data_IF_912317572333
#
_entry.id   IF_912317572333
#
_cell.length_a   1.000
_cell.length_b   1.000
_cell.length_c   1.000
_cell.angle_alpha   90.00
_cell.angle_beta   90.00
_cell.angle_gamma   90.00
#
_symmetry.space_group_name_H-M   'P 1'
#
loop_
_entity.id
_entity.type
_entity.pdbx_description
1 polymer ?
#
# COMPACT_ATOMS: atom_id res chain seq x y z
N UNK A 1 19.93 -10.18 15.94
CA UNK A 1 18.93 -10.43 15.47
C UNK A 1 18.13 -11.17 17.08
N UNK A 2 17.08 -10.57 17.27
CA UNK A 2 16.69 -11.07 18.81
C UNK A 2 15.02 -11.31 18.69
N UNK A 3 14.45 -12.05 19.52
CA UNK A 3 13.31 -12.83 19.37
C UNK A 3 12.58 -13.05 18.58
N UNK A 4 12.80 -14.32 18.11
CA UNK A 4 12.36 -14.94 17.05
C UNK A 4 11.30 -15.65 17.12
N UNK A 5 9.66 -15.58 16.55
CA UNK A 5 8.76 -16.31 17.13
C UNK A 5 7.98 -16.86 15.92
N UNK A 6 7.17 -17.96 15.85
CA UNK A 6 7.04 -18.84 15.33
C UNK A 6 5.33 -19.23 16.07
N UNK A 7 4.31 -19.03 14.98
CA UNK A 7 3.17 -19.29 15.23
C UNK A 7 3.11 -21.28 14.87
N UNK A 8 1.99 -21.72 15.65
CA UNK A 8 2.03 -22.84 15.88
C UNK A 8 1.00 -23.43 15.08
N UNK A 9 -0.39 -22.43 14.82
CA UNK A 9 -1.73 -22.68 14.70
C UNK A 9 -1.39 -22.82 13.01
N UNK A 10 -1.23 -21.49 12.38
CA UNK A 10 -0.24 -21.69 11.42
C UNK A 10 0.74 -22.22 10.56
N UNK A 11 1.67 -22.80 11.47
CA UNK A 11 3.13 -23.31 11.22
C UNK A 11 3.67 -22.61 10.32
N UNK A 12 3.72 -21.35 10.98
CA UNK A 12 5.00 -20.05 9.84
C UNK A 12 5.87 -19.47 11.19
N UNK A 13 6.76 -19.23 10.43
CA UNK A 13 8.14 -18.54 11.33
C UNK A 13 7.67 -16.96 10.93
N UNK A 14 7.14 -16.03 12.41
CA UNK A 14 7.03 -14.63 12.17
C UNK A 14 8.45 -14.05 12.05
N UNK A 15 9.54 -14.72 11.63
CA UNK A 15 10.51 -13.64 11.94
C UNK A 15 11.09 -13.07 13.33
N UNK A 16 12.15 -12.37 13.35
CA UNK A 16 12.46 -11.68 14.51
C UNK A 16 11.99 -10.35 14.94
N UNK A 17 11.62 -10.65 16.18
CA UNK A 17 11.38 -8.76 16.59
C UNK A 17 12.21 -7.68 16.57
N UNK A 18 13.50 -7.97 16.32
CA UNK A 18 14.38 -6.96 16.21
C UNK A 18 15.67 -7.86 15.35
N UNK A 19 16.18 -6.66 14.36
CA UNK A 19 17.47 -7.16 13.69
C UNK A 19 18.38 -5.73 13.83
N UNK A 20 19.86 -6.08 14.42
CA UNK A 20 20.61 -4.80 14.79
C UNK A 20 21.80 -5.55 13.55
N UNK A 21 22.04 -4.22 12.83
CA UNK A 21 22.75 -4.34 11.51
C UNK A 21 24.19 -3.22 11.81
N UNK A 22 25.32 -3.50 11.63
CA UNK A 22 26.28 -2.55 11.73
C UNK A 22 26.90 -2.20 10.64
N UNK A 23 26.92 -1.08 10.22
CA UNK A 23 27.76 -0.81 8.91
C UNK A 23 29.37 -0.93 9.28
N UNK A 24 30.07 -1.15 8.63
CA UNK A 24 31.67 -1.32 8.63
C UNK A 24 32.37 -0.39 7.71
N UNK A 25 33.41 -0.01 8.07
CA UNK A 25 34.42 0.50 7.34
C UNK A 25 35.78 -0.46 7.30
N UNK A 26 35.51 -1.04 6.01
CA UNK A 26 36.25 -2.27 5.25
C UNK A 26 38.22 -1.50 5.23
N UNK A 27 38.46 0.33 4.97
CA UNK A 27 39.09 0.77 4.60
C UNK A 27 40.50 0.60 5.31
N UNK A 28 40.41 0.38 6.32
CA UNK A 28 41.36 0.20 7.74
C UNK A 28 41.88 -1.55 7.71
N UNK A 29 42.80 -1.48 8.45
CA UNK A 29 43.05 -2.95 9.27
C UNK A 29 42.56 -3.73 9.91
N UNK A 30 41.52 -2.59 10.75
CA UNK A 30 40.76 -3.47 11.47
C UNK A 30 39.25 -2.81 11.10
N UNK A 31 38.51 -3.86 11.14
CA UNK A 31 36.98 -3.57 10.80
C UNK A 31 36.56 -2.25 11.75
N UNK A 32 35.84 -1.25 11.72
CA UNK A 32 35.41 -0.18 12.38
C UNK A 32 34.00 -0.28 12.42
N UNK A 33 32.97 -0.24 13.55
CA UNK A 33 31.54 -0.12 13.05
C UNK A 33 31.41 1.54 12.65
N UNK A 34 30.52 2.04 11.41
CA UNK A 34 30.66 3.47 11.33
C UNK A 34 29.05 3.58 12.11
N UNK A 35 28.24 3.16 11.81
CA UNK A 35 26.75 3.04 12.15
C UNK A 35 26.04 2.10 12.71
N UNK A 36 24.84 2.04 13.73
CA UNK A 36 24.17 0.80 14.19
C UNK A 36 22.91 0.71 13.99
N UNK A 37 22.21 0.19 13.13
CA UNK A 37 20.47 0.01 13.16
C UNK A 37 20.32 -1.15 13.44
N UNK A 38 18.91 -0.91 14.14
CA UNK A 38 18.19 -1.70 14.75
C UNK A 38 16.84 -1.48 14.01
N UNK A 39 15.95 -2.53 13.70
CA UNK A 39 14.73 -2.27 13.17
C UNK A 39 13.78 -3.27 14.20
N UNK A 40 12.64 -2.90 14.49
CA UNK A 40 11.60 -3.58 14.62
C UNK A 40 10.63 -4.31 14.40
N UNK A 41 10.36 -5.01 14.40
CA UNK A 41 8.81 -5.40 13.71
C UNK A 41 7.81 -5.89 14.46
N UNK A 42 6.57 -5.86 14.01
CA UNK A 42 5.36 -6.40 15.19
C UNK A 42 5.54 -7.94 15.03
N UNK A 43 5.36 -8.34 14.28
CA UNK A 43 5.76 -10.19 14.46
C UNK A 43 4.78 -10.74 15.29
N UNK A 44 3.57 -10.45 15.44
CA UNK A 44 2.96 -10.93 16.94
C UNK A 44 2.08 -11.89 16.29
N UNK A 45 1.26 -12.21 15.06
CA UNK A 45 0.84 -12.75 14.61
C UNK A 45 0.83 -13.15 13.11
N UNK A 46 0.60 -13.83 12.51
CA UNK A 46 0.79 -14.26 10.76
C UNK A 46 0.43 -13.03 9.91
N UNK A 47 -0.57 -12.35 10.16
CA UNK A 47 -1.42 -10.81 9.45
C UNK A 47 -0.12 -10.18 9.71
N UNK A 48 0.41 -9.72 10.61
CA UNK A 48 1.71 -8.67 10.63
C UNK A 48 3.31 -8.98 10.56
N UNK A 49 3.40 -10.10 10.36
CA UNK A 49 4.89 -10.89 10.27
C UNK A 49 5.50 -9.95 9.09
N UNK A 50 6.20 -9.75 9.40
CA UNK A 50 7.41 -8.75 8.27
C UNK A 50 7.20 -7.06 8.32
N UNK A 51 6.18 -6.66 9.26
CA UNK A 51 6.08 -5.66 9.01
C UNK A 51 6.73 -4.85 10.15
N UNK A 52 7.08 -3.70 9.58
CA UNK A 52 8.49 -2.96 10.10
C UNK A 52 7.44 -1.81 11.37
N UNK A 53 7.99 -1.94 11.82
CA UNK A 53 7.38 -0.79 13.24
C UNK A 53 8.41 0.43 13.37
N UNK A 54 9.44 0.38 13.52
CA UNK A 54 10.59 1.29 13.96
C UNK A 54 12.32 0.82 13.61
N UNK A 55 12.83 2.04 13.26
CA UNK A 55 14.03 2.11 12.96
C UNK A 55 14.87 2.82 13.31
N UNK A 56 16.08 2.34 14.32
CA UNK A 56 16.45 3.80 14.54
C UNK A 56 18.24 2.96 14.40
N UNK A 57 18.73 4.57 13.53
CA UNK A 57 20.10 4.36 13.46
C UNK A 57 21.18 5.36 14.68
N UNK A 58 22.21 4.92 14.93
CA UNK A 58 22.77 5.32 16.30
C UNK A 58 24.22 5.32 15.93
N UNK A 59 24.74 6.10 16.45
CA UNK A 59 26.45 6.33 16.72
C UNK A 59 27.06 4.89 17.65
N UNK A 60 27.88 4.19 17.11
CA UNK A 60 28.36 3.11 17.73
C UNK A 60 29.28 3.07 19.21
N UNK A 61 29.67 4.39 18.90
CA UNK A 61 30.52 4.58 19.94
C UNK A 61 30.01 5.93 21.06
N UNK A 62 29.01 6.68 20.90
CA UNK A 62 28.17 7.57 21.66
C UNK A 62 26.96 6.78 22.20
N UNK A 63 26.07 6.13 21.21
CA UNK A 63 24.89 5.43 21.51
C UNK A 63 24.07 6.87 20.80
N UNK A 64 24.55 7.66 20.50
CA UNK A 64 23.68 8.53 19.99
C UNK A 64 22.45 8.46 18.95
N UNK A 65 21.50 8.68 19.06
CA UNK A 65 20.41 8.43 17.40
C UNK A 65 20.85 9.79 16.63
N UNK A 66 21.20 9.36 15.42
CA UNK A 66 21.60 10.44 14.30
C UNK A 66 19.86 10.29 13.41
N UNK A 67 19.64 8.94 13.25
CA UNK A 67 18.24 9.43 12.22
C UNK A 67 17.23 8.33 12.98
N UNK A 68 15.74 8.03 12.47
CA UNK A 68 14.96 7.34 12.92
C UNK A 68 13.43 6.78 11.98
N UNK A 69 12.84 6.10 12.04
CA UNK A 69 11.42 6.28 11.43
C UNK A 69 11.00 4.97 12.21
N UNK A 70 9.63 5.60 12.26
CA UNK A 70 8.13 4.95 12.93
C UNK A 70 7.21 4.88 11.89
N UNK A 71 6.60 3.58 11.64
CA UNK A 71 5.51 3.12 10.85
C UNK A 71 4.54 2.54 11.25
N UNK A 72 3.33 3.50 11.72
CA UNK A 72 2.04 3.06 11.77
C UNK A 72 1.16 2.05 11.48
N UNK A 73 0.55 1.01 11.63
CA UNK A 73 -0.09 0.33 10.69
C UNK A 73 -1.44 0.40 11.45
N UNK A 74 -2.70 0.32 10.41
CA UNK A 74 -4.03 -0.19 10.82
C UNK A 74 -4.42 -1.43 9.58
N UNK A 75 -5.44 -1.91 10.49
CA UNK A 75 -5.64 -2.97 9.57
C UNK A 75 -7.26 -3.37 9.35
N UNK A 76 -7.44 -4.54 8.05
CA UNK A 76 -8.94 -4.45 7.60
C UNK A 76 -9.34 -6.15 7.76
N UNK A 77 -10.02 -6.56 7.66
CA UNK A 77 -10.69 -7.58 7.42
C UNK A 77 -11.44 -7.54 6.04
N UNK A 78 -11.03 -8.40 5.27
CA UNK A 78 -10.65 -7.70 3.61
C UNK A 78 -12.31 -8.75 3.58
N UNK A 79 -12.65 -10.05 4.26
CA UNK A 79 -14.19 -10.48 4.19
C UNK A 79 -15.15 -8.96 4.68
N UNK A 80 -14.61 -8.33 5.60
CA UNK A 80 -15.75 -6.99 5.44
C UNK A 80 -15.68 -5.86 3.85
N UNK A 81 -16.43 -6.71 3.38
CA UNK A 81 -16.31 -6.05 2.13
C UNK A 81 -17.39 -4.57 1.62
N UNK A 82 -17.17 -3.29 1.43
CA UNK A 82 -17.61 -2.22 1.50
C UNK A 82 -18.03 -2.47 0.00
N UNK A 83 -19.38 -2.07 0.28
CA UNK A 83 -20.84 -1.77 -0.98
C UNK A 83 -19.88 -1.54 -1.89
N UNK A 84 -18.83 -0.57 -2.53
CA UNK A 84 -17.86 0.29 -3.18
C UNK A 84 -16.83 0.11 -2.94
N UNK A 85 -16.07 -0.94 -3.48
CA UNK A 85 -14.78 -1.51 -2.96
C UNK A 85 -13.40 -0.34 -3.66
N UNK A 86 -13.94 0.79 -3.97
CA UNK A 86 -13.03 1.51 -4.14
C UNK A 86 -13.58 2.64 -3.15
N UNK A 87 -14.25 2.78 -2.78
CA UNK A 87 -14.60 3.26 -1.42
C UNK A 87 -13.51 4.02 -0.34
N UNK A 88 -13.17 4.89 0.14
CA UNK A 88 -12.44 4.86 1.16
C UNK A 88 -12.63 3.92 2.39
N UNK A 89 -11.86 3.28 3.11
CA UNK A 89 -12.08 1.92 4.28
C UNK A 89 -11.21 2.92 5.73
N UNK A 90 -11.93 2.90 6.58
CA UNK A 90 -11.58 2.93 7.91
C UNK A 90 -10.81 1.92 8.62
N UNK A 91 -9.48 1.38 8.04
CA UNK A 91 -9.06 0.43 9.00
C UNK A 91 -8.75 0.80 10.31
N UNK A 92 -8.63 -0.20 11.39
CA UNK A 92 -8.74 -0.31 12.75
C UNK A 92 -7.16 -0.56 13.16
N UNK A 93 -7.41 -0.77 14.49
CA UNK A 93 -6.07 -1.38 15.39
C UNK A 93 -6.21 -2.48 15.14
N UNK A 94 -5.02 -3.30 15.41
CA UNK A 94 -4.83 -4.57 15.45
C UNK A 94 -5.38 -5.79 16.60
N UNK A 95 -5.58 -5.00 17.67
CA UNK A 95 -6.68 -5.04 19.08
C UNK A 95 -8.07 -5.00 18.76
N UNK A 96 -8.69 -4.75 17.50
CA UNK A 96 -10.02 -4.41 17.15
C UNK A 96 -10.38 -5.78 16.44
N UNK A 97 -9.92 -6.42 15.75
CA UNK A 97 -9.29 -7.43 14.77
C UNK A 97 -10.16 -8.94 15.62
N UNK A 98 -10.00 -9.12 16.76
CA UNK A 98 -10.31 -9.96 17.17
C UNK A 98 -8.78 -10.93 17.87
N UNK A 99 -8.81 -12.37 18.36
CA UNK A 99 -7.93 -13.17 18.21
C UNK A 99 -7.51 -13.42 16.88
N UNK A 100 -6.35 -12.95 16.88
CA UNK A 100 -5.18 -12.99 15.60
C UNK A 100 -4.80 -14.38 16.01
N UNK A 101 -3.97 -15.01 16.99
CA UNK A 101 -3.00 -16.52 17.36
C UNK A 101 -3.86 -17.75 17.69
N UNK A 102 -5.24 -17.25 18.09
CA UNK A 102 -5.87 -18.45 17.95
C UNK A 102 -6.81 -19.20 16.81
N UNK A 103 -7.25 -21.03 16.80
CA UNK A 103 -8.13 -21.20 16.43
C UNK A 103 -9.27 -20.14 15.20
N UNK A 104 -9.81 -19.20 16.10
CA UNK A 104 -10.81 -18.05 14.93
C UNK A 104 -9.76 -16.96 13.87
N UNK A 105 -8.40 -17.44 13.75
CA UNK A 105 -7.71 -16.43 12.94
C UNK A 105 -7.66 -17.07 11.43
N UNK A 106 -7.49 -18.74 11.48
CA UNK A 106 -8.39 -19.38 10.80
C UNK A 106 -9.02 -19.03 9.72
N UNK A 107 -10.19 -18.60 10.19
CA UNK A 107 -11.37 -17.91 9.10
C UNK A 107 -11.20 -16.29 8.89
N UNK A 108 -9.84 -15.86 9.17
CA UNK A 108 -10.18 -14.53 8.76
C UNK A 108 -9.09 -14.35 7.40
N UNK A 109 -9.06 -12.89 7.05
CA UNK A 109 -8.34 -12.22 5.88
C UNK A 109 -8.45 -11.08 6.18
N UNK A 110 -6.84 -10.81 6.26
CA UNK A 110 -6.65 -8.85 7.23
C UNK A 110 -5.20 -8.65 6.04
N UNK A 111 -5.62 -7.10 5.96
CA UNK A 111 -5.07 -6.53 5.19
C UNK A 111 -3.99 -5.36 5.89
N UNK A 112 -2.85 -5.79 6.08
CA UNK A 112 -1.84 -4.57 7.02
C UNK A 112 -1.87 -3.24 6.06
N UNK A 113 -2.41 -1.91 6.48
CA UNK A 113 -2.50 -0.85 5.60
C UNK A 113 -1.27 -0.10 6.26
N UNK A 114 -0.52 0.76 5.82
CA UNK A 114 0.50 1.63 6.55
C UNK A 114 -0.06 2.92 6.08
N UNK A 115 -0.60 3.46 6.85
CA UNK A 115 -1.41 4.64 7.72
C UNK A 115 -0.59 5.96 7.95
N UNK A 116 0.39 5.65 8.59
CA UNK A 116 1.46 6.70 8.65
C UNK A 116 3.32 6.70 8.77
N UNK A 117 4.08 6.99 8.15
CA UNK A 117 5.01 6.94 8.48
C UNK A 117 5.75 8.50 9.20
N UNK A 118 6.66 8.69 10.14
CA UNK A 118 7.33 9.43 10.31
C UNK A 118 9.26 9.21 10.53
N UNK A 119 9.68 10.17 9.87
CA UNK A 119 11.09 10.35 9.83
C UNK A 119 11.64 11.50 10.45
N UNK A 120 12.82 10.65 11.44
CA UNK A 120 13.34 11.85 12.19
C UNK A 120 15.12 11.85 11.95
N UNK A 121 15.72 13.14 12.27
CA UNK A 121 17.04 13.83 12.31
C UNK A 121 17.36 13.96 13.69
N UNK A 122 17.99 13.57 14.42
CA UNK A 122 18.37 13.66 15.96
C UNK A 122 19.34 14.92 16.00
N UNK A 123 19.72 15.31 16.99
CA UNK A 123 20.73 15.71 17.50
C UNK A 123 21.54 15.27 18.11
N UNK A 124 22.64 16.34 18.54
CA UNK A 124 23.57 15.55 19.41
C UNK A 124 23.39 15.48 20.53
N UNK A 125 22.07 15.52 21.17
CA UNK A 125 21.33 14.83 22.73
C UNK A 125 20.42 13.75 22.76
N UNK A 126 19.97 13.17 21.22
CA UNK A 126 19.15 12.35 20.61
C UNK A 126 17.86 12.40 20.82
N UNK A 127 17.60 14.00 20.91
CA UNK A 127 16.78 14.76 20.56
C UNK A 127 15.93 14.75 18.54
N UNK A 128 14.51 14.82 18.29
CA UNK A 128 14.61 15.05 16.83
C UNK A 128 15.03 16.46 16.99
N UNK A 129 16.10 16.92 15.94
CA UNK A 129 16.10 18.23 15.66
C UNK A 129 15.10 18.73 14.67
N UNK A 130 14.89 17.54 13.71
CA UNK A 130 13.95 17.99 12.59
C UNK A 130 12.99 16.23 12.56
N UNK A 131 11.58 16.93 12.05
CA UNK A 131 10.69 15.59 11.61
C UNK A 131 10.07 15.68 10.10
N UNK A 132 9.77 14.94 10.09
CA UNK A 132 9.18 14.78 8.22
C UNK A 132 7.77 13.80 8.91
N UNK A 133 6.36 13.58 8.08
CA UNK A 133 5.72 12.92 8.11
C UNK A 133 4.62 12.33 6.99
N UNK A 134 3.98 11.10 6.54
CA UNK A 134 3.60 11.06 5.30
C UNK A 134 2.29 10.52 5.96
N UNK A 135 1.10 10.54 5.46
CA UNK A 135 0.03 9.85 5.56
C UNK A 135 -0.72 9.61 4.53
N UNK A 136 -1.31 8.49 4.64
CA UNK A 136 -2.26 7.46 4.00
C UNK A 136 -3.50 6.95 4.22
N UNK A 137 -4.04 7.22 3.08
CA UNK A 137 -5.56 6.37 3.19
C UNK A 137 -5.68 5.30 1.79
N UNK A 138 -6.76 4.74 2.18
CA UNK A 138 -7.06 3.95 1.46
C UNK A 138 -8.38 3.29 0.53
N UNK A 139 -8.37 2.62 -0.06
CA UNK A 139 -9.52 2.07 -0.71
C UNK A 139 -10.05 0.37 -0.25
N UNK A 140 -11.26 -0.25 -0.53
CA UNK A 140 -11.53 -1.77 -0.44
C UNK A 140 -10.65 -2.38 -0.89
N UNK A 141 -9.57 -2.50 -2.13
CA UNK A 141 -8.84 -3.46 -2.82
C UNK A 141 -7.53 -2.76 -2.07
N UNK A 142 -7.35 -2.00 -0.82
CA UNK A 142 -5.63 -1.46 -0.47
C UNK A 142 -5.08 -0.04 -1.47
N UNK A 143 -5.53 0.37 -2.93
CA UNK A 143 -4.97 1.26 -3.13
C UNK A 143 -5.29 2.52 -2.36
N UNK A 144 -4.40 3.24 -2.45
CA UNK A 144 -3.66 4.21 -1.97
C UNK A 144 -4.44 5.85 -2.79
N UNK A 145 -5.57 6.05 -1.93
CA UNK A 145 -6.51 7.11 -2.10
C UNK A 145 -6.19 8.36 -1.97
N UNK A 146 -5.14 8.89 -0.98
CA UNK A 146 -4.70 10.33 -0.69
C UNK A 146 -3.41 9.43 0.11
N UNK A 147 -2.29 10.34 -0.60
CA UNK A 147 -1.08 10.56 0.31
C UNK A 147 -0.71 12.11 0.43
N UNK A 148 -0.32 12.43 1.89
CA UNK A 148 -0.37 13.80 2.44
C UNK A 148 1.30 13.75 2.81
N UNK A 149 2.09 14.40 2.48
CA UNK A 149 3.63 14.21 2.83
C UNK A 149 3.27 16.06 3.52
N UNK A 150 3.91 15.90 4.75
CA UNK A 150 3.66 17.44 5.98
C UNK A 150 4.86 17.86 5.73
N UNK A 151 5.92 17.58 5.00
CA UNK A 151 7.34 18.24 5.00
C UNK A 151 7.40 18.40 6.36
N UNK A 152 8.25 19.27 6.48
CA UNK A 152 8.41 19.65 8.32
C UNK A 152 7.12 19.46 9.32
N UNK A 153 7.29 19.17 10.13
CA UNK A 153 5.65 18.92 10.85
C UNK A 153 5.47 19.53 11.58
N UNK A 154 5.99 21.01 11.43
CA UNK A 154 6.08 22.40 12.42
C UNK A 154 5.57 23.41 11.61
N UNK A 155 5.44 23.49 10.55
CA UNK A 155 5.06 23.99 8.93
C UNK A 155 3.73 23.49 8.41
N UNK A 156 2.87 23.66 8.53
CA UNK A 156 1.53 22.86 7.67
C UNK A 156 1.55 23.95 6.56
N UNK A 157 2.62 24.85 5.87
CA UNK A 157 2.73 25.86 4.75
C UNK A 157 3.17 25.29 3.65
N UNK A 158 3.86 24.03 3.77
CA UNK A 158 4.92 22.95 3.28
C UNK A 158 4.73 21.71 2.37
N UNK A 159 3.22 21.30 3.26
CA UNK A 159 2.21 20.00 3.08
C UNK A 159 2.38 20.04 1.45
N UNK A 160 2.01 18.73 0.81
CA UNK A 160 1.91 18.24 -0.56
C UNK A 160 0.66 17.25 -0.07
N UNK A 161 -0.39 17.22 -1.11
CA UNK A 161 -0.95 16.35 -1.36
C UNK A 161 -1.35 15.47 -2.47
N UNK A 162 -1.13 14.28 -2.57
CA UNK A 162 -1.14 13.19 -3.79
C UNK A 162 -2.62 12.74 -3.84
N UNK A 163 -3.43 12.98 -4.82
CA UNK A 163 -4.99 11.97 -4.62
C UNK A 163 -4.87 11.17 -5.32
N UNK A 164 -5.71 9.92 -5.46
CA UNK A 164 -5.73 8.94 -6.83
C UNK A 164 -6.83 8.59 -6.97
N UNK A 165 -7.75 8.30 -8.33
CA UNK A 165 -8.78 7.69 -8.64
C UNK A 165 -8.16 6.73 -9.31
N UNK A 166 -8.75 5.51 -9.51
CA UNK A 166 -8.68 4.44 -9.66
C UNK A 166 -9.49 4.14 -10.31
N UNK A 167 -9.07 3.01 -11.88
CA UNK A 167 -9.96 2.90 -12.66
C UNK A 167 -11.20 1.84 -12.44
N UNK A 168 -12.54 2.65 -12.75
CA UNK A 168 -14.04 1.61 -12.91
C UNK A 168 -14.35 1.41 -14.33
N UNK A 169 -15.01 0.69 -14.21
CA UNK A 169 -15.84 0.57 -15.78
C UNK A 169 -16.27 1.26 -16.48
N UNK A 170 -17.22 1.68 -15.47
CA UNK A 170 -18.07 2.98 -16.06
C UNK A 170 -16.91 4.44 -16.21
N UNK A 171 -16.19 4.72 -15.74
CA UNK A 171 -15.23 6.02 -15.51
C UNK A 171 -13.61 5.94 -16.74
N UNK A 172 -13.76 4.14 -17.07
CA UNK A 172 -12.43 3.81 -18.12
C UNK A 172 -12.92 3.53 -18.93
N UNK A 173 -13.89 2.94 -19.52
CA UNK A 173 -14.40 2.91 -21.28
C UNK A 173 -15.45 3.84 -21.49
N UNK A 174 -14.98 3.86 -22.58
CA UNK A 174 -15.81 4.54 -23.98
C UNK A 174 -17.44 3.61 -24.29
N UNK A 175 -17.07 2.05 -23.71
CA UNK A 175 -17.63 1.27 -24.35
C UNK A 175 -18.79 0.71 -23.29
N UNK A 176 -20.35 0.41 -23.49
CA UNK A 176 -20.46 0.04 -22.55
C UNK A 176 -20.43 -1.58 -21.70
N UNK A 177 -19.54 -1.72 -21.21
CA UNK A 177 -19.13 -2.63 -20.22
C UNK A 177 -20.11 -2.61 -19.26
N UNK A 178 -21.12 -3.82 -19.82
CA UNK A 178 -22.25 -4.38 -18.41
C UNK A 178 -21.35 -5.42 -17.55
N UNK A 179 -20.54 -5.49 -16.23
CA UNK A 179 -20.42 -6.34 -15.56
C UNK A 179 -21.17 -7.44 -14.92
N UNK A 180 -21.30 -8.49 -15.09
CA UNK A 180 -22.17 -9.56 -14.99
C UNK A 180 -23.24 -8.98 -14.09
N UNK A 181 -24.31 -8.97 -14.15
CA UNK A 181 -25.58 -8.56 -13.43
C UNK A 181 -26.46 -9.99 -13.49
N UNK A 182 -27.16 -10.37 -12.80
CA UNK A 182 -26.68 -10.51 -10.74
C UNK A 182 -25.28 -10.89 -10.44
N UNK A 183 -24.86 -10.83 -9.85
CA UNK A 183 -23.98 -11.34 -8.99
C UNK A 183 -23.85 -12.95 -9.27
N UNK A 184 -22.59 -13.32 -9.12
CA UNK A 184 -22.52 -14.74 -9.35
C UNK A 184 -23.14 -15.46 -8.46
N UNK A 185 -23.34 -16.86 -8.20
CA UNK A 185 -23.77 -17.95 -7.38
C UNK A 185 -23.23 -17.75 -5.68
N UNK A 186 -21.73 -17.55 -6.37
CA UNK A 186 -20.23 -17.39 -5.40
C UNK A 186 -19.84 -16.57 -5.99
N UNK A 187 -19.65 -15.07 -4.98
CA UNK A 187 -19.10 -13.95 -4.59
C UNK A 187 -17.93 -14.07 -4.52
N UNK A 188 -16.95 -13.38 -4.78
CA UNK A 188 -15.57 -13.09 -4.47
C UNK A 188 -15.63 -11.86 -3.29
N UNK A 189 -15.10 -11.94 -1.78
CA UNK A 189 -15.05 -10.81 -1.30
C UNK A 189 -14.50 -10.00 -1.77
N UNK A 190 -14.11 -9.83 -3.45
CA UNK A 190 -13.61 -8.48 -3.62
C UNK A 190 -14.49 -8.05 -5.00
N UNK A 191 -15.42 -8.82 -5.40
CA UNK A 191 -16.65 -8.46 -5.74
C UNK A 191 -17.04 -7.18 -5.92
N UNK A 192 -17.19 -6.31 -7.15
CA UNK A 192 -18.31 -5.29 -6.94
C UNK A 192 -19.03 -5.06 -8.62
N UNK A 193 -20.43 -4.82 -8.37
CA UNK A 193 -21.45 -4.60 -9.56
C UNK A 193 -20.49 -3.48 -10.56
N UNK A 194 -19.47 -2.73 -9.67
CA UNK A 194 -18.85 -1.68 -10.59
C UNK A 194 -17.07 -2.56 -10.93
N UNK A 195 -17.08 -3.52 -10.75
CA UNK A 195 -15.58 -4.33 -11.19
C UNK A 195 -16.09 -5.40 -12.15
N UNK A 196 -15.61 -5.25 -13.35
CA UNK A 196 -15.82 -6.41 -14.18
C UNK A 196 -14.76 -7.40 -13.92
N UNK A 197 -14.73 -9.08 -13.44
CA UNK A 197 -13.74 -9.87 -13.40
C UNK A 197 -12.35 -9.62 -13.72
N UNK A 198 -12.35 -9.45 -15.08
CA UNK A 198 -10.74 -9.30 -15.70
C UNK A 198 -10.17 -7.92 -15.36
N UNK A 199 -10.42 -7.24 -14.03
CA UNK A 199 -10.24 -6.02 -13.95
C UNK A 199 -9.32 -5.33 -13.13
N UNK A 200 -8.20 -4.93 -13.52
CA UNK A 200 -7.33 -4.28 -12.39
C UNK A 200 -6.94 -3.07 -12.46
N UNK A 201 -7.37 -2.96 -10.71
CA UNK A 201 -7.65 -1.47 -10.18
C UNK A 201 -6.33 -0.68 -10.63
N UNK A 202 -6.10 0.36 -11.25
CA UNK A 202 -5.10 1.49 -12.34
C UNK A 202 -5.79 2.55 -11.85
N UNK A 203 -4.30 3.36 -11.29
CA UNK A 203 -4.51 4.50 -10.79
C UNK A 203 -4.28 5.25 -12.51
N UNK A 204 -5.70 6.28 -12.37
CA UNK A 204 -6.10 6.67 -13.63
C UNK A 204 -6.48 8.23 -13.89
N UNK A 205 -6.84 8.97 -12.54
CA UNK A 205 -6.00 10.23 -12.40
C UNK A 205 -5.57 10.23 -11.20
N UNK A 206 -4.17 11.23 -11.46
CA UNK A 206 -3.56 11.96 -10.29
C UNK A 206 -3.59 13.22 -10.00
N UNK A 207 -3.69 13.83 -8.93
CA UNK A 207 -3.91 15.11 -8.64
C UNK A 207 -2.37 15.42 -7.71
N UNK A 208 -1.71 16.53 -7.69
CA UNK A 208 -0.57 16.74 -7.00
C UNK A 208 -1.47 18.28 -6.51
N UNK A 209 -1.06 18.14 -5.21
CA UNK A 209 -1.78 19.99 -4.68
C UNK A 209 -1.15 20.49 -3.32
N UNK A 210 -1.21 21.84 -2.80
CA UNK A 210 -0.44 22.16 -1.90
C UNK A 210 -1.63 21.77 -0.51
N UNK A 211 -1.89 20.69 -0.83
CA UNK A 211 -2.65 20.38 0.72
C UNK A 211 -3.66 21.37 1.39
N UNK A 212 -3.88 22.65 0.43
CA UNK A 212 -5.14 23.51 1.11
C UNK A 212 -6.55 23.38 0.02
N UNK A 213 -7.56 23.73 0.38
CA UNK A 213 -8.54 24.07 -0.08
C UNK A 213 -9.35 25.15 0.08
N UNK A 214 -10.79 24.86 -1.24
CA UNK A 214 -11.21 26.67 -1.30
C UNK A 214 -10.24 27.67 -2.44
N UNK A 215 -9.86 28.83 -2.25
CA UNK A 215 -9.05 29.99 -2.59
C UNK A 215 -7.62 29.59 -2.67
N UNK A 216 -7.10 28.61 -1.64
CA UNK A 216 -5.76 28.65 -1.47
C UNK A 216 -5.30 27.25 -2.13
N UNK A 217 -5.98 26.63 -2.58
CA UNK A 217 -5.47 25.36 -2.85
C UNK A 217 -5.09 26.27 -4.39
N UNK A 218 -3.29 25.43 -4.70
CA UNK A 218 -3.01 24.81 -5.71
C UNK A 218 -2.65 24.03 -6.10
N UNK A 219 -2.61 23.68 -7.52
CA UNK A 219 -2.33 21.93 -8.00
C UNK A 219 -0.98 22.65 -9.01
N UNK A 220 0.18 21.97 -8.90
CA UNK A 220 0.98 21.91 -8.91
C UNK A 220 0.84 20.81 -10.16
N UNK A 221 0.64 19.74 -9.92
CA UNK A 221 0.91 18.78 -11.52
C UNK A 221 -1.19 17.91 -11.31
N UNK A 222 -1.53 17.48 -12.36
CA UNK A 222 -2.68 16.98 -12.83
C UNK A 222 -2.63 16.07 -13.71
N UNK A 223 -2.85 14.75 -13.99
CA UNK A 223 -3.17 14.01 -15.02
C UNK A 223 -4.12 13.35 -14.94
N UNK A 224 -4.83 12.82 -16.10
CA UNK A 224 -5.95 12.07 -16.62
C UNK A 224 -5.80 11.64 -17.72
N UNK A 225 -6.02 10.10 -17.26
CA UNK A 225 -5.98 9.21 -18.14
C UNK A 225 -7.18 8.25 -18.20
N UNK A 226 -8.45 8.82 -17.69
CA UNK A 226 -9.77 7.69 -17.51
C UNK A 226 -10.25 7.26 -18.71
N UNK A 227 -10.32 8.10 -19.50
CA UNK A 227 -10.79 7.59 -21.19
C UNK A 227 -9.88 6.81 -21.93
N UNK A 228 -8.97 6.40 -21.43
CA UNK A 228 -7.91 5.62 -22.41
C UNK A 228 -7.48 4.38 -21.91
N UNK A 229 -8.09 3.96 -20.89
CA UNK A 229 -7.53 2.80 -20.11
C UNK A 229 -8.16 1.04 -20.26
N UNK A 230 -9.55 1.36 -20.27
CA UNK A 230 -10.38 0.25 -20.91
C UNK A 230 -10.21 -0.31 -22.67
N UNK A 231 -9.26 0.64 -23.28
CA UNK A 231 -9.44 0.27 -24.77
C UNK A 231 -8.45 -0.76 -24.68
N UNK A 232 -7.50 -1.02 -23.81
CA UNK A 232 -5.98 -2.01 -23.64
C UNK A 232 -5.84 -2.92 -23.00
N UNK A 233 -6.81 -3.41 -21.66
CA UNK A 233 -6.51 -3.87 -20.71
C UNK A 233 -7.53 -5.27 -20.67
N UNK A 234 -8.38 -5.75 -21.31
CA UNK A 234 -8.63 -7.17 -21.68
C UNK A 234 -8.76 -7.14 -23.18
N UNK A 235 -7.61 -7.79 -24.22
CA UNK A 235 -7.98 -7.72 -25.17
C UNK A 235 -9.05 -8.72 -25.73
N UNK A 236 -10.28 -8.20 -26.24
CA UNK A 236 -11.65 -9.03 -26.13
C UNK A 236 -11.74 -8.58 -27.86
N UNK A 237 -10.89 -7.96 -28.56
CA UNK A 237 -10.64 -8.07 -29.96
C UNK A 237 -9.29 -7.68 -30.21
N UNK A 238 -8.36 -8.48 -30.78
CA UNK A 238 -7.79 -8.86 -31.35
C UNK A 238 -6.84 -8.77 -32.84
N UNK A 239 -6.26 -7.50 -33.28
CA UNK A 239 -5.86 -7.47 -34.65
C UNK A 239 -4.91 -7.52 -35.24
N UNK A 240 -4.89 -8.55 -35.99
CA UNK A 240 -3.11 -9.09 -36.42
C UNK A 240 -3.36 -8.88 -37.90
N UNK A 241 -2.40 -7.85 -38.05
CA UNK A 241 -2.34 -7.74 -40.07
C UNK A 241 -0.72 -8.86 -39.78
N UNK A 242 -1.53 -10.05 -40.93
CA UNK A 242 -0.42 -10.74 -41.56
C UNK A 242 -0.12 -10.54 -42.59
N UNK A 243 0.00 -9.21 -43.55
CA UNK A 243 0.59 -8.67 -44.66
C UNK A 243 -0.75 -8.46 -45.86
N UNK A 244 -0.04 -7.68 -46.68
CA UNK A 244 -1.07 -7.05 -47.63
C UNK A 244 -2.18 -6.71 -47.48
N UNK A 245 -2.61 -5.87 -46.34
CA UNK A 245 -3.41 -5.18 -45.87
C UNK A 245 -4.34 -5.96 -45.28
N UNK A 246 -4.45 -7.14 -45.17
CA UNK A 246 -5.16 -8.02 -44.28
C UNK A 246 -5.05 -7.91 -42.91
N UNK A 247 -6.09 -8.96 -41.94
CA UNK A 247 -6.43 -8.56 -40.74
C UNK A 247 -7.08 -9.31 -39.92
N UNK A 248 -5.87 -10.78 -39.43
CA UNK A 248 -6.66 -11.47 -38.65
C UNK A 248 -7.26 -10.52 -37.31
N UNK A 249 -8.53 -11.02 -36.93
CA UNK A 249 -9.70 -10.68 -36.19
C UNK A 249 -10.17 -11.64 -35.27
N UNK A 250 -9.50 -11.69 -33.96
CA UNK A 250 -9.34 -12.69 -32.52
C UNK A 250 -10.09 -11.93 -32.04
N UNK A 251 -11.50 -12.45 -31.81
CA UNK A 251 -12.93 -12.24 -30.64
C UNK A 251 -12.44 -13.36 -29.53
N UNK A 252 -11.79 -12.02 -28.73
CA UNK A 252 -11.73 -13.32 -27.10
C UNK A 252 -12.97 -13.08 -26.44
N UNK A 253 -13.60 -13.98 -25.99
CA UNK A 253 -14.46 -14.05 -25.00
C UNK A 253 -13.95 -14.86 -23.56
N UNK A 254 -14.37 -14.26 -22.35
CA UNK A 254 -13.92 -14.75 -21.01
C UNK A 254 -15.20 -15.35 -20.25
N UNK A 255 -14.54 -16.52 -19.80
CA UNK A 255 -15.57 -16.69 -18.45
C UNK A 255 -15.78 -15.88 -17.62
N UNK A 256 -17.03 -16.13 -16.40
CA UNK A 256 -17.02 -15.41 -15.08
C UNK A 256 -15.95 -15.56 -14.52
N UNK A 257 -14.60 -16.09 -14.72
CA UNK A 257 -13.38 -15.94 -13.42
C UNK A 257 -12.30 -15.48 -14.31
N UNK A 258 -12.40 -15.05 -15.90
CA UNK A 258 -11.56 -14.38 -16.39
C UNK A 258 -10.78 -14.92 -16.98
N UNK A 259 -11.24 -16.72 -17.25
CA UNK A 259 -10.25 -17.38 -18.39
C UNK A 259 -10.82 -17.31 -19.74
N UNK A 260 -9.81 -17.38 -20.41
CA UNK A 260 -10.15 -17.57 -22.05
C UNK A 260 -10.54 -18.69 -22.56
#
# INVERSE_FOLDING_TARGET
YSGLRYDRLHRESLGFASITEHELDTTTTLETTLRTTVREFLNDNVFVAGLEKSLLISDPTTDDSLQGSDWTWAFRDVLNVPSDVHAEVFPVDASLLGDLTDVPSLGKSIAPLLVRVDAMWFDAGSAPGEQTQMDFTYDGLGNILVQTDHGETEDPNDDLEATFLYSKCGISSSAAFVCPNPAPPRVSPLWSSSLCPTWVSLPVEFTITNGKIGSDKRVYRHRDGRTDICDNASVTLLHEDIGDGEVAVTQLNYDEWGSY
#
